data_IF_481804572265
#
_entry.id   IF_481804572265
#
_cell.length_a   1.000
_cell.length_b   1.000
_cell.length_c   1.000
_cell.angle_alpha   90.00
_cell.angle_beta   90.00
_cell.angle_gamma   90.00
#
_symmetry.space_group_name_H-M   'P 1'
#
loop_
_entity.id
_entity.type
_entity.pdbx_description
1 polymer ?
#
# COMPACT_ATOMS: atom_id res chain seq x y z
N UNK A 1 19.95 -11.82 -14.08
CA UNK A 1 20.27 -12.32 -12.99
C UNK A 1 21.36 -13.10 -12.78
N UNK A 2 22.22 -12.72 -11.36
CA UNK A 2 23.53 -13.95 -11.17
C UNK A 2 22.90 -15.23 -10.20
N UNK A 3 23.13 -16.40 -10.19
CA UNK A 3 22.58 -17.20 -9.10
C UNK A 3 22.97 -17.07 -7.85
N UNK A 4 23.46 -15.89 -7.27
CA UNK A 4 23.65 -15.66 -6.08
C UNK A 4 23.10 -14.49 -5.26
N UNK A 5 22.93 -13.70 -7.19
CA UNK A 5 21.40 -12.03 -6.61
C UNK A 5 20.37 -13.15 -6.76
N UNK A 6 19.61 -14.04 -6.75
CA UNK A 6 18.79 -14.73 -6.95
C UNK A 6 19.03 -15.55 -5.31
N UNK A 7 19.48 -16.19 -4.70
CA UNK A 7 19.57 -16.79 -3.13
C UNK A 7 19.52 -15.63 -2.80
N UNK A 8 20.57 -14.35 -2.27
CA UNK A 8 20.07 -13.84 -1.67
C UNK A 8 19.49 -12.56 -1.63
N UNK A 9 18.52 -12.60 -2.50
CA UNK A 9 16.93 -12.11 -2.39
C UNK A 9 16.35 -12.77 -1.97
N UNK A 10 15.88 -14.13 -2.01
CA UNK A 10 15.00 -15.46 -1.79
C UNK A 10 15.54 -15.30 -0.14
N UNK A 11 16.84 -15.33 0.36
CA UNK A 11 16.90 -15.37 1.64
C UNK A 11 16.78 -14.26 2.66
N UNK A 12 16.84 -13.08 2.24
CA UNK A 12 15.98 -11.99 2.54
C UNK A 12 14.50 -11.73 2.37
N UNK A 13 14.14 -12.02 1.55
CA UNK A 13 12.37 -11.99 1.63
C UNK A 13 11.74 -12.90 2.24
N UNK A 14 12.29 -14.60 3.19
CA UNK A 14 12.07 -15.40 3.39
C UNK A 14 12.47 -14.13 5.51
N UNK A 15 13.75 -13.68 5.43
CA UNK A 15 13.83 -13.39 6.79
C UNK A 15 13.14 -12.24 7.11
N UNK A 16 12.63 -11.36 5.97
CA UNK A 16 11.84 -9.92 6.82
C UNK A 16 10.57 -9.79 6.37
N UNK A 17 10.00 -11.18 5.71
CA UNK A 17 8.75 -11.77 5.71
C UNK A 17 8.49 -12.10 6.95
N UNK A 18 8.46 -11.98 8.42
CA UNK A 18 8.22 -12.07 9.34
C UNK A 18 6.93 -11.28 10.34
N UNK A 19 6.21 -12.31 11.43
CA UNK A 19 5.40 -11.35 11.74
C UNK A 19 5.96 -9.76 13.21
N UNK A 20 7.21 -10.05 13.42
CA UNK A 20 7.69 -8.99 13.61
C UNK A 20 7.90 -7.31 12.99
N UNK A 21 8.06 -7.50 11.79
CA UNK A 21 7.61 -6.66 10.45
C UNK A 21 6.97 -5.75 10.87
N UNK A 22 5.66 -6.53 11.27
CA UNK A 22 4.05 -5.59 11.27
C UNK A 22 4.80 -4.49 12.64
N UNK A 23 5.74 -5.21 13.52
CA UNK A 23 5.95 -3.84 14.56
C UNK A 23 6.62 -2.62 13.86
N UNK A 24 5.78 -1.78 14.63
CA UNK A 24 6.76 -0.36 13.90
C UNK A 24 6.29 -0.13 12.55
N UNK A 25 5.97 -0.88 11.47
CA UNK A 25 5.22 -0.71 10.43
C UNK A 25 3.45 -0.28 10.21
N UNK A 26 3.37 0.96 9.15
CA UNK A 26 2.05 0.93 8.55
C UNK A 26 1.48 0.06 8.81
N UNK A 27 1.47 -1.37 7.98
CA UNK A 27 0.56 -2.17 7.70
C UNK A 27 0.19 -2.75 9.56
N UNK A 28 0.50 -2.21 10.66
CA UNK A 28 -0.05 -2.43 12.05
C UNK A 28 -1.26 -2.14 11.53
N UNK A 29 -1.98 -1.11 11.14
CA UNK A 29 -2.69 -0.05 11.23
C UNK A 29 -4.04 -1.40 11.25
N UNK A 30 -4.41 -1.57 9.71
CA UNK A 30 -5.32 -2.67 9.25
C UNK A 30 -5.27 -4.04 9.84
N UNK A 31 -4.15 -4.56 10.47
CA UNK A 31 -4.15 -5.70 11.43
C UNK A 31 -5.05 -5.50 12.64
N UNK A 32 -5.30 -4.39 12.97
CA UNK A 32 -6.26 -4.11 14.14
C UNK A 32 -7.68 -4.91 14.14
N UNK A 33 -7.89 -4.71 12.39
CA UNK A 33 -9.65 -5.45 12.31
C UNK A 33 -9.71 -7.05 11.77
N UNK A 34 -10.93 -7.30 12.07
CA UNK A 34 -11.01 -8.71 11.42
C UNK A 34 -12.13 -8.81 10.01
N UNK A 35 -13.11 -7.66 10.14
CA UNK A 35 -14.00 -7.53 9.16
C UNK A 35 -13.08 -6.76 8.06
N UNK A 36 -13.18 -7.27 6.79
CA UNK A 36 -12.48 -7.28 5.04
C UNK A 36 -12.99 -5.68 5.08
N UNK A 37 -13.78 -5.05 5.45
CA UNK A 37 -14.32 -3.91 4.72
C UNK A 37 -13.32 -2.76 5.56
N UNK A 38 -13.09 -3.19 6.86
CA UNK A 38 -12.46 -2.34 7.91
C UNK A 38 -11.02 -2.13 7.92
N UNK A 39 -10.36 -3.66 7.22
CA UNK A 39 -8.71 -3.49 6.43
C UNK A 39 -9.02 -3.09 5.53
N UNK A 40 -9.55 -3.23 4.37
CA UNK A 40 -9.83 -2.64 3.06
C UNK A 40 -10.02 -0.88 3.69
N UNK A 41 -10.65 -0.24 4.29
CA UNK A 41 -10.61 0.94 4.47
C UNK A 41 -9.21 1.16 5.24
N UNK A 42 -9.20 1.04 6.68
CA UNK A 42 -7.56 1.51 7.25
C UNK A 42 -6.71 0.84 6.83
N UNK A 43 -6.32 -0.04 5.78
CA UNK A 43 -5.36 -0.22 4.60
C UNK A 43 -5.23 0.70 4.07
N UNK A 44 -6.33 1.42 3.07
CA UNK A 44 -6.00 2.37 2.03
C UNK A 44 -5.70 3.87 2.67
N UNK A 45 -6.37 4.07 3.78
CA UNK A 45 -5.82 5.21 4.34
C UNK A 45 -5.09 5.75 4.96
N UNK A 46 -4.06 4.77 5.58
CA UNK A 46 -2.48 3.72 6.18
C UNK A 46 -1.82 4.27 4.88
N UNK A 47 -2.06 3.89 3.99
CA UNK A 47 -1.80 3.66 2.72
C UNK A 47 -1.24 4.88 1.82
N UNK A 48 -2.44 5.94 2.37
CA UNK A 48 -2.43 7.02 1.45
C UNK A 48 -1.54 8.37 2.60
N UNK A 49 -1.02 7.75 3.80
CA UNK A 49 -0.29 8.66 4.84
C UNK A 49 1.03 8.49 5.01
N UNK A 50 1.23 7.11 4.28
CA UNK A 50 2.68 6.39 4.37
C UNK A 50 3.97 7.10 3.40
N UNK A 51 4.22 7.71 3.77
CA UNK A 51 5.35 8.98 3.20
C UNK A 51 5.50 9.69 3.93
N UNK A 52 6.85 9.83 4.20
CA UNK A 52 7.31 10.94 5.26
C UNK A 52 8.33 10.15 6.48
N UNK A 53 8.49 10.93 7.95
CA UNK A 53 9.16 10.47 8.99
C UNK A 53 7.81 9.36 9.84
N UNK A 54 8.68 7.95 9.48
CA UNK A 54 8.20 6.92 10.14
C UNK A 54 7.08 6.87 11.48
N UNK A 55 8.08 7.92 12.45
CA UNK A 55 7.01 8.46 13.72
C UNK A 55 6.00 9.51 13.65
N UNK A 56 5.88 9.77 11.99
CA UNK A 56 4.98 11.01 12.43
C UNK A 56 3.45 10.10 11.91
N UNK A 57 3.99 9.53 10.18
CA UNK A 57 2.90 8.22 10.14
C UNK A 57 2.25 7.87 11.13
N UNK A 58 2.65 6.72 11.99
CA UNK A 58 2.41 5.90 12.69
C UNK A 58 1.34 7.09 14.01
N UNK A 59 1.88 8.12 14.25
CA UNK A 59 1.14 8.89 15.12
C UNK A 59 0.15 9.69 14.29
N UNK A 60 0.64 9.79 13.06
CA UNK A 60 -1.49 10.26 12.41
C UNK A 60 -2.43 9.41 11.99
N UNK A 61 -1.62 8.04 11.66
CA UNK A 61 -2.86 7.05 11.48
C UNK A 61 -3.16 6.45 12.93
N UNK A 62 -2.48 6.84 14.03
CA UNK A 62 -3.13 6.23 15.14
C UNK A 62 -4.37 7.68 15.67
N UNK A 63 -4.20 8.58 15.42
CA UNK A 63 -4.94 9.70 15.46
C UNK A 63 -6.38 9.76 14.79
N UNK A 64 -6.16 9.11 13.29
CA UNK A 64 -6.79 9.10 12.36
C UNK A 64 -8.18 7.68 12.67
N UNK A 65 -7.38 6.47 13.06
CA UNK A 65 -8.31 5.28 13.97
C UNK A 65 -8.92 5.72 15.11
N UNK A 66 -8.59 6.35 15.98
CA UNK A 66 -8.96 6.73 16.92
C UNK A 66 -9.98 7.49 16.66
N UNK A 67 -10.34 8.39 15.77
CA UNK A 67 -11.47 9.30 14.90
C UNK A 67 -12.39 8.29 14.75
N UNK A 68 -12.11 6.86 13.85
CA UNK A 68 -13.01 6.34 13.19
C UNK A 68 -13.67 5.56 14.02
N UNK A 69 -12.97 5.38 15.26
CA UNK A 69 -13.76 4.21 16.51
C UNK A 69 -12.90 3.08 15.84
N UNK A 70 -14.15 2.17 16.41
CA UNK A 70 -13.98 0.32 16.53
C UNK A 70 -13.90 -0.17 15.27
N UNK A 71 -14.58 0.53 14.09
CA UNK A 71 -15.06 -0.32 13.02
C UNK A 71 -14.80 1.27 11.66
N UNK A 72 -13.97 1.40 11.52
CA UNK A 72 -13.88 1.81 9.92
C UNK A 72 -14.87 2.21 8.90
N UNK A 73 -15.39 0.80 8.83
CA UNK A 73 -16.66 1.04 8.10
C UNK A 73 -17.86 1.30 8.46
N UNK A 74 -18.27 1.31 9.61
CA UNK A 74 -19.41 1.52 10.10
C UNK A 74 -19.23 3.21 10.09
N UNK A 75 -18.05 3.91 10.51
CA UNK A 75 -17.88 5.39 10.20
C UNK A 75 -17.88 5.79 8.87
N UNK A 76 -17.55 5.12 7.82
CA UNK A 76 -17.78 5.59 6.59
C UNK A 76 -19.08 5.67 6.13
N UNK A 77 -19.70 4.86 6.92
CA UNK A 77 -21.54 4.36 6.39
C UNK A 77 -22.25 5.58 7.41
N UNK A 78 -21.86 5.75 7.97
CA UNK A 78 -22.24 7.13 9.00
C UNK A 78 -22.30 8.18 8.82
N UNK A 79 -21.48 8.12 7.85
CA UNK A 79 -21.10 10.02 7.24
C UNK A 79 -20.95 10.98 8.52
N UNK A 80 -20.19 10.35 9.72
CA UNK A 80 -19.69 11.21 10.88
C UNK A 80 -18.38 12.11 10.43
N UNK A 81 -17.61 11.42 9.41
CA UNK A 81 -16.40 12.38 8.62
C UNK A 81 -16.89 13.52 8.19
N UNK A 82 -17.83 13.70 7.94
CA UNK A 82 -18.76 14.85 7.37
C UNK A 82 -17.75 15.94 8.20
N UNK A 83 -18.02 16.01 9.14
CA UNK A 83 -18.27 16.92 10.37
C UNK A 83 -16.56 16.95 10.62
N UNK A 84 -16.25 15.83 11.07
CA UNK A 84 -14.48 15.54 11.34
C UNK A 84 -13.87 15.70 10.50
N UNK A 85 -13.99 15.90 9.60
CA UNK A 85 -13.04 16.36 8.04
C UNK A 85 -14.02 17.25 7.37
N UNK A 86 -14.59 18.61 7.34
CA UNK A 86 -15.30 19.38 6.66
C UNK A 86 -14.26 19.49 5.61
N UNK A 87 -15.86 19.65 4.27
CA UNK A 87 -15.10 19.83 3.10
C UNK A 87 -14.67 21.33 2.49
N UNK A 88 -14.66 22.46 3.04
CA UNK A 88 -13.94 23.50 3.16
C UNK A 88 -12.64 23.51 3.89
N UNK A 89 -12.36 22.73 4.80
CA UNK A 89 -11.16 22.91 5.92
C UNK A 89 -9.65 22.42 4.96
N UNK A 90 -8.84 23.48 4.74
CA UNK A 90 -8.07 23.44 3.99
C UNK A 90 -6.52 23.18 4.75
N UNK A 91 -6.62 23.30 5.88
CA UNK A 91 -5.82 22.66 7.21
C UNK A 91 -5.07 21.85 6.89
N UNK A 92 -3.68 21.33 6.61
CA UNK A 92 -2.88 19.82 6.73
C UNK A 92 -3.53 19.17 8.56
N UNK A 93 -4.07 17.95 7.94
CA UNK A 93 -4.18 17.26 8.80
C UNK A 93 -2.79 16.28 8.76
N UNK A 94 -2.62 15.98 7.52
CA UNK A 94 -1.35 14.85 7.55
C UNK A 94 -0.05 15.75 5.93
N UNK A 95 1.05 16.47 6.64
CA UNK A 95 2.14 16.94 5.32
C UNK A 95 1.06 17.94 4.52
N UNK A 96 1.04 17.48 3.33
CA UNK A 96 0.71 17.61 2.02
C UNK A 96 -1.21 17.45 2.01
N UNK A 97 -1.42 16.51 2.47
CA UNK A 97 -3.18 16.23 2.64
C UNK A 97 -4.01 16.71 3.96
N UNK A 98 -4.31 17.54 3.33
CA UNK A 98 -5.66 18.64 3.99
C UNK A 98 -6.67 17.77 4.65
N UNK A 99 -7.42 18.13 5.15
CA UNK A 99 -9.10 17.51 6.13
C UNK A 99 -9.95 17.82 5.00
N UNK A 100 -9.59 18.87 3.97
CA UNK A 100 -10.31 18.40 2.61
C UNK A 100 -10.56 16.99 1.67
N UNK A 101 -8.86 16.96 1.74
CA UNK A 101 -8.87 15.86 0.89
C UNK A 101 -9.30 14.25 1.73
N UNK A 102 -8.87 14.32 2.77
CA UNK A 102 -9.72 13.37 3.30
C UNK A 102 -11.36 13.33 3.56
N UNK A 103 -11.77 13.94 3.27
CA UNK A 103 -13.09 14.48 2.85
C UNK A 103 -13.67 14.07 1.61
N UNK A 104 -12.88 14.15 0.85
CA UNK A 104 -12.92 13.42 -0.93
C UNK A 104 -12.60 12.16 -0.64
N UNK A 105 -11.42 11.12 0.23
CA UNK A 105 -11.54 9.82 0.21
C UNK A 105 -12.77 9.29 1.31
N UNK A 106 -12.83 9.94 1.97
CA UNK A 106 -14.41 9.51 2.66
C UNK A 106 -15.52 9.12 1.83
N UNK A 107 -15.71 10.25 1.24
CA UNK A 107 -16.83 10.63 0.34
C UNK A 107 -16.78 9.12 -0.83
N UNK A 108 -15.74 9.13 -1.50
CA UNK A 108 -15.32 7.82 -2.12
C UNK A 108 -15.82 6.49 -1.68
N UNK A 109 -14.53 6.16 -0.65
CA UNK A 109 -15.86 5.06 0.48
C UNK A 109 -16.85 4.89 0.29
N UNK A 110 -17.58 5.81 1.24
CA UNK A 110 -19.08 6.00 1.46
C UNK A 110 -19.47 5.37 0.09
N UNK A 111 -19.39 6.10 -0.91
CA UNK A 111 -20.23 6.01 -2.34
C UNK A 111 -19.76 4.75 -2.68
N UNK A 112 -18.78 3.93 -2.51
CA UNK A 112 -18.18 2.35 -2.88
C UNK A 112 -18.91 1.59 -2.04
N UNK A 113 -18.88 2.07 -0.53
CA UNK A 113 -19.47 0.79 0.24
C UNK A 113 -20.86 0.90 0.42
N UNK A 114 -21.42 2.06 -0.13
CA UNK A 114 -22.92 2.12 -0.85
C UNK A 114 -23.59 1.43 -1.79
N UNK A 115 -22.97 1.08 -2.35
CA UNK A 115 -23.44 0.17 -3.72
C UNK A 115 -22.65 -1.39 -4.12
N UNK A 116 -21.93 -1.72 -3.21
CA UNK A 116 -20.62 -2.49 -3.19
C UNK A 116 -20.46 -3.25 -1.75
N UNK A 117 -20.72 -5.00 -1.90
CA UNK A 117 -20.12 -5.26 -0.27
C UNK A 117 -18.64 -5.20 0.01
N UNK A 118 -17.76 -5.31 -0.93
CA UNK A 118 -16.75 -4.17 -0.65
C UNK A 118 -15.50 -3.68 -1.75
N UNK A 119 -14.44 -2.86 -1.03
CA UNK A 119 -13.64 -2.28 -1.79
C UNK A 119 -12.89 -3.20 -3.27
N UNK A 120 -12.82 -4.32 -3.39
CA UNK A 120 -12.36 -5.26 -4.37
C UNK A 120 -13.55 -5.19 -4.96
N UNK A 121 -14.70 -5.09 -4.88
CA UNK A 121 -16.05 -5.11 -6.07
C UNK A 121 -16.06 -3.73 -6.56
N UNK A 122 -16.23 -2.75 -5.62
CA UNK A 122 -16.47 -1.58 -6.41
C UNK A 122 -14.94 -1.29 -7.04
N UNK A 123 -13.84 -1.85 -6.98
CA UNK A 123 -12.43 -1.80 -7.95
C UNK A 123 -12.39 -2.24 -9.38
N UNK A 124 -13.53 -3.53 -9.17
CA UNK A 124 -14.01 -4.20 -10.53
C UNK A 124 -14.69 -3.68 -11.86
N UNK A 125 -15.78 -2.78 -11.74
CA UNK A 125 -16.07 -1.65 -12.22
C UNK A 125 -15.02 -0.89 -13.66
N UNK A 126 -13.95 -0.62 -12.60
CA UNK A 126 -12.93 0.25 -13.84
C UNK A 126 -12.09 -0.76 -14.66
N UNK A 127 -11.52 -0.20 -15.52
CA UNK A 127 -11.05 -1.24 -16.30
C UNK A 127 -9.59 -1.14 -16.04
N UNK A 128 -8.55 -2.34 -16.43
CA UNK A 128 -7.46 -2.02 -16.41
C UNK A 128 -6.75 -2.85 -15.35
N UNK A 129 -5.32 -3.11 -14.75
CA UNK A 129 -4.99 -3.78 -13.83
C UNK A 129 -4.63 -2.76 -12.43
N UNK A 130 -4.85 -3.40 -11.68
CA UNK A 130 -5.36 -3.31 -9.84
C UNK A 130 -4.58 -1.62 -9.70
N UNK A 131 -3.72 -1.47 -10.22
CA UNK A 131 -3.08 0.14 -9.61
C UNK A 131 -3.87 0.77 -10.59
N UNK A 132 -4.01 0.81 -11.58
CA UNK A 132 -4.92 1.79 -12.54
C UNK A 132 -6.20 1.41 -12.29
N UNK A 133 -7.31 0.58 -11.70
CA UNK A 133 -8.18 0.50 -10.95
C UNK A 133 -8.34 1.55 -9.75
N UNK A 134 -7.37 1.20 -9.10
CA UNK A 134 -7.22 1.82 -7.68
C UNK A 134 -6.86 3.64 -8.04
N UNK A 135 -5.95 3.90 -9.12
CA UNK A 135 -6.08 4.95 -9.47
C UNK A 135 -7.24 6.01 -10.17
N UNK A 136 -7.93 5.35 -10.56
CA UNK A 136 -9.31 6.04 -11.29
C UNK A 136 -10.53 6.05 -10.20
N UNK A 137 -10.05 5.02 -9.50
CA UNK A 137 -11.09 5.22 -7.94
C UNK A 137 -10.51 6.52 -7.46
N UNK A 138 -9.61 6.59 -6.94
CA UNK A 138 -9.02 8.19 -6.36
C UNK A 138 -9.06 9.15 -7.44
N UNK A 139 -9.03 8.86 -8.70
CA UNK A 139 -8.99 10.22 -8.95
C UNK A 139 -7.47 10.66 -9.29
N UNK A 140 -6.79 9.80 -9.51
CA UNK A 140 -5.22 10.65 -9.63
C UNK A 140 -4.41 9.50 -10.85
N UNK A 141 -3.32 10.26 -11.34
CA UNK A 141 -2.85 9.81 -12.15
C UNK A 141 -2.08 8.40 -12.46
N UNK A 142 -2.16 7.43 -12.91
CA UNK A 142 -1.49 6.20 -13.09
C UNK A 142 -0.21 6.33 -13.67
N UNK A 143 0.23 7.29 -14.36
CA UNK A 143 1.22 7.12 -15.34
C UNK A 143 2.66 7.91 -13.78
N UNK A 144 2.17 7.69 -12.97
CA UNK A 144 3.17 7.82 -11.47
C UNK A 144 3.86 6.76 -11.40
N UNK A 145 4.82 6.71 -10.09
CA UNK A 145 4.66 5.03 -9.61
C UNK A 145 4.15 4.75 -8.21
N UNK A 146 3.59 5.57 -8.09
CA UNK A 146 2.41 4.80 -7.27
C UNK A 146 2.58 4.27 -5.82
N UNK A 147 3.81 4.53 -5.01
CA UNK A 147 4.21 3.58 -4.35
C UNK A 147 3.17 3.34 -3.28
N UNK A 148 2.60 4.19 -2.86
CA UNK A 148 1.82 4.27 -1.86
C UNK A 148 0.35 3.62 -2.38
N UNK A 149 -0.48 3.18 -3.55
CA UNK A 149 -1.21 2.52 -3.91
C UNK A 149 -1.04 1.42 -3.88
N UNK A 150 0.13 0.66 -4.79
CA UNK A 150 1.26 0.03 -4.78
C UNK A 150 1.16 -0.78 -3.71
N UNK A 151 1.85 -0.39 -2.08
CA UNK A 151 2.07 -0.06 -0.73
C UNK A 151 0.53 -1.48 -0.74
N UNK A 152 -0.62 -0.47 -0.70
CA UNK A 152 -1.85 -1.09 -0.21
C UNK A 152 -2.28 -2.19 -1.16
N UNK A 153 -2.28 -2.27 -2.64
CA UNK A 153 -2.55 -3.26 -3.62
C UNK A 153 -1.91 -4.73 -2.66
N UNK A 154 -0.32 -4.41 -3.01
CA UNK A 154 0.42 -5.66 -2.11
C UNK A 154 -0.47 -6.18 -0.73
N UNK A 155 -0.25 -5.28 -0.05
CA UNK A 155 -1.39 -6.10 1.29
C UNK A 155 -2.47 -6.50 0.91
N UNK A 156 -3.17 -6.24 0.05
CA UNK A 156 -4.65 -6.93 -0.16
C UNK A 156 -4.57 -8.22 -0.88
N UNK A 157 -3.72 -8.14 -1.90
CA UNK A 157 -3.72 -9.08 -3.03
C UNK A 157 -2.54 -9.82 -2.91
N UNK A 158 -1.89 -9.47 -1.84
CA UNK A 158 -0.50 -11.02 -1.79
C UNK A 158 -0.69 -12.18 -0.69
N UNK A 159 -0.78 -13.43 -1.51
CA UNK A 159 -1.20 -14.54 -0.38
C UNK A 159 -0.34 -14.83 0.56
N UNK A 160 0.06 -14.86 1.29
CA UNK A 160 1.04 -15.16 2.11
C UNK A 160 1.01 -15.16 3.58
N UNK A 161 0.94 -15.81 4.76
CA UNK A 161 0.94 -15.38 5.68
C UNK A 161 1.84 -13.98 6.72
N UNK A 162 1.40 -13.81 7.65
CA UNK A 162 1.93 -12.81 8.62
C UNK A 162 1.70 -10.90 8.44
N UNK A 163 2.27 -11.15 7.09
CA UNK A 163 2.36 -8.99 7.02
C UNK A 163 1.21 -8.63 5.89
N UNK A 164 0.89 -9.28 4.97
CA UNK A 164 -0.32 -9.00 4.05
C UNK A 164 -1.42 -9.97 4.18
N UNK A 165 -2.48 -9.08 3.70
CA UNK A 165 -3.81 -9.64 3.98
C UNK A 165 -4.16 -11.00 2.85
N UNK A 166 -3.83 -10.78 2.00
CA UNK A 166 -4.77 -11.51 0.58
C UNK A 166 -6.00 -11.74 0.75
N UNK A 167 -6.88 -10.69 1.28
CA UNK A 167 -8.19 -10.74 1.27
C UNK A 167 -8.97 -10.43 0.16
N UNK A 168 -8.39 -9.88 -0.91
CA UNK A 168 -8.83 -10.18 -2.85
C UNK A 168 -8.26 -11.54 -3.42
N UNK A 169 -9.60 -11.99 -3.74
CA UNK A 169 -9.45 -13.03 -4.22
C UNK A 169 -9.55 -12.77 -6.42
N UNK A 170 -9.69 -11.82 -6.63
CA UNK A 170 -9.75 -11.22 -8.22
C UNK A 170 -8.85 -10.76 -8.84
N UNK A 171 -7.59 -10.56 -8.74
CA UNK A 171 -6.30 -9.75 -8.91
C UNK A 171 -5.41 -10.91 -8.59
N UNK A 172 -4.59 -10.68 -9.33
CA UNK A 172 -3.35 -11.98 -9.62
C UNK A 172 -2.00 -10.75 -8.82
N UNK A 173 -1.33 -11.85 -7.75
CA UNK A 173 0.13 -11.17 -7.62
C UNK A 173 0.82 -10.76 -8.75
N UNK A 174 1.03 -11.24 -9.77
CA UNK A 174 1.50 -11.11 -10.67
C UNK A 174 1.10 -9.60 -11.70
N UNK A 175 0.77 -8.85 -11.07
CA UNK A 175 -0.14 -7.61 -11.61
C UNK A 175 0.04 -6.13 -10.70
N UNK A 176 1.05 -7.09 -9.56
CA UNK A 176 1.06 -5.91 -8.32
C UNK A 176 2.57 -5.66 -8.99
N UNK A 177 2.56 -4.27 -8.70
CA UNK A 177 4.41 -3.54 -9.11
C UNK A 177 4.79 -3.10 -7.96
N UNK A 178 6.05 -3.02 -7.44
CA UNK A 178 7.09 -3.40 -6.82
C UNK A 178 6.34 -1.70 -5.70
N UNK A 179 5.90 -1.41 -4.64
CA UNK A 179 6.53 -0.20 -4.02
C UNK A 179 7.71 0.50 -3.84
N UNK A 180 7.98 1.21 -4.92
CA UNK A 180 9.10 1.59 -5.22
C UNK A 180 8.84 3.02 -4.28
N UNK A 181 9.90 2.86 -3.25
CA UNK A 181 10.47 4.26 -2.52
C UNK A 181 12.09 4.43 -2.44
N UNK A 182 12.18 5.39 -1.84
CA UNK A 182 13.82 5.51 -2.07
C UNK A 182 15.05 4.47 -1.63
N UNK A 183 14.80 3.40 -0.63
CA UNK A 183 15.72 2.33 -0.46
C UNK A 183 15.14 1.34 -1.11
N UNK A 184 14.31 0.75 -1.75
CA UNK A 184 13.42 -0.30 -2.89
C UNK A 184 14.93 0.19 -4.23
N UNK A 185 14.70 1.52 -4.36
CA UNK A 185 15.25 2.07 -5.75
C UNK A 185 16.77 1.81 -4.89
N UNK A 186 17.17 2.56 -4.23
CA UNK A 186 18.91 2.39 -4.02
C UNK A 186 19.43 0.73 -3.44
N UNK A 187 18.56 -0.47 -3.03
CA UNK A 187 19.30 -1.60 -3.07
C UNK A 187 19.05 -2.69 -4.26
N UNK A 188 17.92 -1.73 -5.29
CA UNK A 188 17.62 -2.57 -6.57
C UNK A 188 18.62 -1.97 -7.62
N UNK A 189 19.41 -0.73 -7.25
CA UNK A 189 20.23 -0.15 -7.99
C UNK A 189 21.81 -1.24 -7.52
N UNK A 190 21.52 -1.52 -6.14
CA UNK A 190 23.35 -1.84 -5.57
C UNK A 190 22.88 -3.78 -6.02
N UNK A 191 22.06 -3.98 -5.97
CA UNK A 191 21.78 -5.56 -7.09
C UNK A 191 21.31 -5.67 -8.47
N UNK A 192 21.86 -4.66 -9.46
CA UNK A 192 21.93 -4.34 -10.57
C UNK A 192 20.28 -5.00 -11.13
N UNK A 193 19.14 -4.58 -10.38
CA UNK A 193 17.73 -4.84 -11.02
C UNK A 193 17.82 -3.85 -12.06
N UNK A 194 18.11 -2.76 -11.65
CA UNK A 194 18.37 -1.11 -12.63
C UNK A 194 19.66 -0.65 -12.69
N UNK A 195 19.56 -0.05 -13.83
CA UNK A 195 20.64 0.50 -13.85
C UNK A 195 20.81 1.89 -13.37
N UNK A 196 19.66 2.10 -12.97
CA UNK A 196 19.24 3.98 -12.66
C UNK A 196 18.43 4.15 -10.92
N UNK A 197 19.02 5.21 -10.44
CA UNK A 197 18.08 5.28 -9.31
C UNK A 197 16.89 6.31 -9.25
N UNK A 198 16.29 5.85 -10.61
CA UNK A 198 14.81 6.89 -11.06
C UNK A 198 13.54 6.73 -10.55
N UNK A 199 12.99 7.62 -9.97
CA UNK A 199 11.75 7.27 -9.33
C UNK A 199 10.35 7.32 -10.54
N UNK A 200 10.79 6.28 -11.04
CA UNK A 200 9.72 6.52 -12.50
C UNK A 200 8.65 5.27 -11.92
N UNK A 201 7.53 5.32 -12.64
CA UNK A 201 6.84 4.11 -13.18
C UNK A 201 7.27 3.64 -13.63
N UNK A 202 7.81 3.47 -15.04
CA UNK A 202 8.99 2.62 -15.78
C UNK A 202 10.08 2.18 -15.01
N UNK A 203 10.85 2.49 -13.95
CA UNK A 203 11.68 1.59 -13.14
C UNK A 203 10.87 0.97 -11.93
N UNK A 204 9.99 1.16 -11.57
CA UNK A 204 8.90 0.24 -10.67
C UNK A 204 9.13 -0.70 -11.61
N UNK A 205 8.69 -0.83 -12.78
CA UNK A 205 7.68 -1.80 -13.47
C UNK A 205 9.60 -3.10 -14.05
N UNK A 206 10.22 -2.51 -14.13
CA UNK A 206 11.53 -2.99 -14.25
C UNK A 206 12.00 -3.75 -13.83
N UNK A 207 11.81 -3.07 -12.32
CA UNK A 207 12.35 -4.19 -11.09
C UNK A 207 11.69 -5.06 -10.58
N UNK A 208 10.01 -4.78 -11.09
CA UNK A 208 9.25 -6.06 -10.56
C UNK A 208 9.24 -6.91 -11.51
N UNK A 209 9.93 -6.77 -12.97
CA UNK A 209 10.45 -7.42 -14.11
C UNK A 209 11.35 -8.14 -13.71
N UNK A 210 12.33 -7.85 -12.97
CA UNK A 210 13.84 -8.18 -12.47
C UNK A 210 13.56 -9.24 -11.44
N UNK A 211 12.73 -9.23 -10.02
CA UNK A 211 12.18 -9.74 -9.68
C UNK A 211 11.34 -11.07 -9.31
N UNK A 212 10.63 -11.03 -10.78
CA UNK A 212 9.51 -11.81 -11.45
C UNK A 212 10.66 -13.08 -11.76
N UNK A 213 11.84 -12.86 -12.27
CA UNK A 213 12.92 -14.06 -12.76
C UNK A 213 13.24 -14.48 -11.17
N UNK A 214 12.51 -14.38 -10.18
CA UNK A 214 13.15 -15.08 -8.81
C UNK A 214 11.96 -15.28 -8.39
N UNK A 215 11.10 -14.32 -8.18
CA UNK A 215 9.21 -14.95 -7.94
C UNK A 215 8.31 -15.29 -8.66
N UNK A 216 8.58 -16.35 -9.87
CA UNK A 216 7.35 -16.10 -11.11
C UNK A 216 5.87 -15.22 -10.63
N UNK A 217 5.87 -16.10 -9.49
CA UNK A 217 3.92 -16.21 -8.94
C UNK A 217 3.85 -14.89 -8.41
N UNK A 218 5.21 -14.56 -7.69
CA UNK A 218 4.63 -13.50 -6.64
C UNK A 218 5.68 -12.43 -6.49
N UNK A 219 6.12 -11.43 -7.67
CA UNK A 219 7.60 -10.58 -7.82
C UNK A 219 7.82 -9.73 -6.73
N UNK A 220 5.81 -9.22 -6.00
CA UNK A 220 6.11 -8.21 -4.91
C UNK A 220 6.91 -8.87 -3.88
N UNK A 221 6.84 -9.85 -3.49
CA UNK A 221 7.50 -10.74 -2.32
C UNK A 221 8.70 -10.49 -2.29
N UNK A 222 9.84 -10.31 -3.40
CA UNK A 222 10.73 -9.70 -3.25
C UNK A 222 11.07 -7.95 -2.53
N UNK A 223 9.85 -7.30 -2.31
CA UNK A 223 9.94 -5.98 -1.77
C UNK A 223 10.33 -6.47 -0.41
N UNK A 224 10.39 -7.61 0.33
CA UNK A 224 10.87 -7.85 1.90
C UNK A 224 12.40 -7.79 2.02
N UNK A 225 12.95 -8.34 0.39
CA UNK A 225 14.42 -8.32 0.19
C UNK A 225 14.76 -6.93 -0.05
N UNK A 226 14.03 -6.07 -0.97
CA UNK A 226 14.75 -5.15 -0.93
C UNK A 226 14.45 -3.82 0.22
N UNK A 227 13.49 -3.65 0.85
CA UNK A 227 13.51 -3.16 2.04
C UNK A 227 13.97 -3.02 3.55
N UNK A 228 13.78 -4.57 3.64
CA UNK A 228 14.46 -5.15 4.98
C UNK A 228 15.79 -4.83 5.48
N UNK A 229 16.55 -4.91 3.94
CA UNK A 229 18.57 -5.06 3.82
C UNK A 229 18.34 -3.37 4.29
N UNK A 230 17.85 -2.62 3.37
CA UNK A 230 17.93 -1.29 3.18
C UNK A 230 17.42 -0.51 4.67
N UNK A 231 16.72 -1.36 5.58
CA UNK A 231 16.55 -0.66 6.82
C UNK A 231 17.58 -0.73 7.88
N UNK A 232 18.08 -2.26 7.84
CA UNK A 232 19.00 -2.94 8.85
C UNK A 232 20.46 -2.48 8.41
N UNK A 233 20.97 -2.45 7.55
CA UNK A 233 22.66 -2.12 6.88
C UNK A 233 22.87 -0.50 6.38
N UNK A 234 21.95 0.55 7.33
CA UNK A 234 22.56 1.63 7.35
C UNK A 234 24.30 1.95 7.82
#
# INVERSE_FOLDING_TARGET
MTKDIKKKLQEWAATYHCADFIQNDPVQFPHRYTLKQDIEISGLLTAIMSFGNRRQILKKADELHACMGASPYQYVLSRRWEKDFPVKERRSFYRMLSYADFHSYFERLHTAYSGYDSLEDALLVYPGKPMEKLCRFLEVSYKSPQKKLNMFLRWMIRRGPEVDFGIWDSFDCRELIIPLDTHVCRVARLLELTETETFSLKNAQRITAALAEVFPDDPCFGDFALFGYGVNNK
#
